data_IF_512791286336
#
_entry.id   IF_512791286336
#
_cell.length_a   1.000
_cell.length_b   1.000
_cell.length_c   1.000
_cell.angle_alpha   90.00
_cell.angle_beta   90.00
_cell.angle_gamma   90.00
#
_symmetry.space_group_name_H-M   'P 1'
#
loop_
_entity.id
_entity.type
_entity.pdbx_description
1 polymer ?
#
# COMPACT_ATOMS: atom_id res chain seq x y z
N UNK A 1 39.78 4.58 -18.21
CA UNK A 1 38.78 4.52 -18.28
C UNK A 1 38.01 2.86 -17.85
N UNK A 2 38.14 3.01 -16.37
CA UNK A 2 37.64 1.84 -15.79
C UNK A 2 36.32 1.60 -15.80
N UNK A 3 35.48 1.18 -16.30
CA UNK A 3 33.87 1.11 -16.54
C UNK A 3 34.02 0.15 -15.10
N UNK A 4 33.44 0.64 -14.09
CA UNK A 4 33.32 -0.48 -12.98
C UNK A 4 31.78 -1.11 -13.08
N UNK A 5 31.65 -2.36 -13.49
CA UNK A 5 30.61 -3.02 -13.50
C UNK A 5 29.47 -2.79 -12.16
N UNK A 6 28.49 -2.16 -11.70
CA UNK A 6 27.60 -2.05 -10.65
C UNK A 6 28.33 -3.46 -10.01
N UNK A 7 28.45 -3.46 -8.64
CA UNK A 7 28.35 -5.05 -7.73
C UNK A 7 27.08 -5.20 -7.14
N UNK A 8 26.92 -6.12 -7.72
CA UNK A 8 25.70 -7.38 -7.91
C UNK A 8 25.26 -7.49 -6.45
N UNK A 9 25.94 -6.75 -5.83
CA UNK A 9 25.56 -7.48 -3.91
C UNK A 9 25.65 -6.59 -2.72
N UNK A 10 25.31 -5.75 -3.45
CA UNK A 10 24.44 -4.65 -2.22
C UNK A 10 23.40 -4.76 -1.37
N UNK A 11 23.85 -5.15 0.00
CA UNK A 11 22.58 -5.93 0.62
C UNK A 11 21.65 -4.63 1.28
N UNK A 12 20.54 -5.03 0.65
CA UNK A 12 19.25 -4.60 0.98
C UNK A 12 19.38 -3.57 2.81
N UNK A 13 19.00 -2.41 2.31
CA UNK A 13 18.95 -1.13 3.31
C UNK A 13 18.03 -1.45 4.21
N UNK A 14 18.12 -1.54 5.84
CA UNK A 14 17.43 -2.38 6.69
C UNK A 14 15.65 -1.42 6.57
N UNK A 15 15.80 -0.75 5.58
CA UNK A 15 14.22 -0.14 5.60
C UNK A 15 13.92 -1.02 4.12
N UNK A 16 14.51 -1.13 3.29
CA UNK A 16 13.85 -1.99 1.97
C UNK A 16 13.98 -3.40 2.75
N UNK A 17 14.60 -4.05 3.77
CA UNK A 17 14.25 -5.27 4.08
C UNK A 17 13.27 -5.46 4.82
N UNK A 18 12.89 -4.18 5.57
CA UNK A 18 11.30 -4.27 6.29
C UNK A 18 10.59 -3.91 5.19
N UNK A 19 10.48 -3.03 3.95
CA UNK A 19 9.37 -2.94 3.28
C UNK A 19 9.23 -4.58 2.64
N UNK A 20 10.04 -5.38 2.13
CA UNK A 20 9.52 -6.19 1.33
C UNK A 20 9.23 -7.24 1.91
N UNK A 21 9.22 -7.69 3.60
CA UNK A 21 8.96 -8.37 4.39
C UNK A 21 7.19 -8.17 4.36
N UNK A 22 6.74 -6.68 4.67
CA UNK A 22 5.71 -6.15 4.29
C UNK A 22 5.17 -6.43 3.51
N UNK A 23 5.64 -6.13 2.11
CA UNK A 23 5.04 -6.14 0.50
C UNK A 23 4.31 -7.96 0.63
N UNK A 24 4.89 -8.20 0.68
CA UNK A 24 4.93 -9.76 1.12
C UNK A 24 3.78 -10.35 1.18
N UNK A 25 2.91 -9.02 2.86
CA UNK A 25 2.14 -9.55 3.20
C UNK A 25 0.26 -8.72 2.89
N UNK A 26 0.94 -8.02 1.48
CA UNK A 26 -0.46 -7.13 1.21
C UNK A 26 -1.21 -7.78 -0.10
N UNK A 27 -0.40 -8.75 -0.36
CA UNK A 27 -0.68 -9.52 -1.67
C UNK A 27 -0.72 -8.86 -3.09
N UNK A 28 -2.12 -8.49 -3.72
CA UNK A 28 -2.35 -7.97 -4.61
C UNK A 28 -2.67 -6.17 -4.94
N UNK A 29 -2.57 -6.01 -3.38
CA UNK A 29 -2.82 -4.40 -3.41
C UNK A 29 -1.68 -3.35 -3.22
N UNK A 30 -1.67 -2.40 -3.67
CA UNK A 30 -0.71 -1.40 -3.79
C UNK A 30 -0.13 -0.79 -2.18
N UNK A 31 0.89 -1.02 -1.64
CA UNK A 31 1.72 -0.42 -0.54
C UNK A 31 2.00 1.11 -0.19
N UNK A 32 0.44 1.76 0.35
CA UNK A 32 0.94 3.08 0.93
C UNK A 32 1.82 2.78 2.17
N UNK A 33 3.06 2.82 2.35
CA UNK A 33 4.60 3.01 3.13
C UNK A 33 4.86 3.94 3.77
N UNK A 34 4.70 4.08 4.86
CA UNK A 34 4.84 5.71 5.39
C UNK A 34 5.84 5.84 5.91
N UNK A 35 6.75 6.74 5.50
CA UNK A 35 7.57 7.45 5.30
C UNK A 35 7.95 8.81 5.74
N UNK A 36 8.40 9.08 7.02
CA UNK A 36 8.02 10.44 7.73
C UNK A 36 6.36 11.32 7.51
N UNK A 37 6.46 12.42 6.68
CA UNK A 37 4.88 12.90 5.82
C UNK A 37 4.50 12.66 4.55
N UNK A 38 4.86 11.38 4.43
CA UNK A 38 4.45 10.74 2.94
C UNK A 38 4.14 9.33 3.07
N UNK A 39 3.18 8.90 2.40
CA UNK A 39 3.00 7.48 1.97
C UNK A 39 3.69 7.48 0.56
N UNK A 40 4.93 6.62 0.88
CA UNK A 40 5.96 6.46 -0.60
C UNK A 40 5.21 4.52 -0.91
N UNK A 41 5.60 4.48 -2.50
CA UNK A 41 5.80 3.79 -2.99
C UNK A 41 6.43 3.17 -3.74
N UNK A 42 6.97 1.98 -3.78
CA UNK A 42 7.95 1.72 -4.75
C UNK A 42 8.15 0.59 -5.59
N UNK A 43 8.96 0.29 -6.92
CA UNK A 43 8.83 -0.60 -7.18
C UNK A 43 7.65 -0.46 -8.76
N UNK A 44 7.56 -1.53 -8.73
CA UNK A 44 6.30 -1.52 -9.41
C UNK A 44 5.07 -1.29 -9.32
N UNK A 45 4.39 -1.05 -7.94
CA UNK A 45 3.60 -0.31 -6.94
C UNK A 45 3.65 1.10 -7.44
N UNK A 46 5.06 1.50 -7.44
CA UNK A 46 5.54 3.17 -7.71
C UNK A 46 5.01 3.28 -8.97
N UNK A 47 5.27 2.41 -9.82
CA UNK A 47 5.09 2.96 -11.66
C UNK A 47 3.52 2.94 -11.89
N UNK A 48 2.87 1.81 -11.57
CA UNK A 48 1.03 1.72 -11.49
C UNK A 48 0.49 3.25 -10.66
N UNK A 49 1.11 3.64 -9.54
CA UNK A 49 0.06 4.78 -9.26
C UNK A 49 0.58 5.51 -9.62
N UNK A 50 2.01 5.54 -10.07
CA UNK A 50 2.17 7.30 -10.18
C UNK A 50 0.96 7.31 -11.69
N UNK A 51 0.97 6.52 -12.39
CA UNK A 51 0.45 6.41 -14.23
C UNK A 51 -0.72 6.87 -13.58
N UNK A 52 -1.90 6.20 -12.78
CA UNK A 52 -3.02 6.48 -12.22
C UNK A 52 -3.28 7.57 -11.23
N UNK A 53 -2.44 8.00 -10.69
CA UNK A 53 -2.61 9.51 -9.99
C UNK A 53 -2.44 10.52 -10.58
N UNK A 54 -1.40 10.31 -11.90
CA UNK A 54 -0.66 11.31 -12.24
C UNK A 54 0.12 11.93 -11.94
N UNK A 55 1.19 11.44 -10.62
CA UNK A 55 1.84 12.84 -10.20
C UNK A 55 3.34 11.75 -10.50
N UNK A 56 4.72 12.24 -10.33
CA UNK A 56 5.81 12.38 -10.15
C UNK A 56 6.39 10.86 -9.98
N UNK A 57 7.05 10.02 -10.78
CA UNK A 57 7.39 9.18 -10.80
C UNK A 57 8.79 9.22 -10.46
N UNK A 58 9.59 8.82 -9.75
CA UNK A 58 10.92 9.38 -9.55
C UNK A 58 11.80 8.29 -8.93
N UNK A 59 13.13 8.47 -8.34
CA UNK A 59 13.87 7.09 -8.03
C UNK A 59 14.69 7.38 -7.10
N UNK A 60 15.15 6.33 -5.92
CA UNK A 60 15.29 6.40 -4.85
C UNK A 60 16.75 5.20 -4.57
N UNK A 61 17.80 5.97 -4.29
CA UNK A 61 19.03 5.35 -4.24
C UNK A 61 19.26 4.01 -5.43
N UNK A 62 19.44 2.97 -4.96
CA UNK A 62 19.79 1.89 -5.78
C UNK A 62 19.57 0.41 -5.08
N UNK A 63 18.89 -0.48 -5.44
CA UNK A 63 18.81 -2.04 -5.38
C UNK A 63 19.47 -3.05 -6.67
N UNK A 64 20.26 -3.45 -6.61
CA UNK A 64 20.86 -4.57 -7.30
C UNK A 64 21.74 -3.55 -8.45
N UNK A 65 22.24 -2.30 -8.75
CA UNK A 65 22.67 -1.76 -9.41
C UNK A 65 21.38 -0.71 -10.28
N UNK A 66 20.71 -0.91 -9.78
CA UNK A 66 19.43 -0.19 -10.56
C UNK A 66 18.44 0.90 -9.75
N UNK A 67 18.41 1.85 -10.61
CA UNK A 67 17.60 3.31 -9.31
C UNK A 67 15.93 2.55 -8.98
N UNK A 68 15.73 2.32 -7.11
CA UNK A 68 14.26 2.06 -7.31
C UNK A 68 13.29 3.09 -7.81
N UNK A 69 12.08 2.52 -8.39
CA UNK A 69 10.94 3.37 -8.83
C UNK A 69 10.31 4.04 -7.71
N UNK A 70 9.87 5.22 -7.48
CA UNK A 70 9.28 5.80 -6.39
C UNK A 70 8.57 6.95 -6.97
N UNK A 71 7.28 6.98 -6.07
CA UNK A 71 6.39 8.23 -5.93
C UNK A 71 5.83 8.13 -4.73
N UNK A 72 5.02 9.35 -4.24
CA UNK A 72 4.54 9.20 -2.98
C UNK A 72 3.81 10.49 -2.81
N UNK A 73 3.09 10.19 -2.39
CA UNK A 73 1.36 11.22 -1.42
C UNK A 73 1.73 11.76 -0.15
N UNK A 74 1.13 12.85 0.01
CA UNK A 74 1.62 13.68 1.60
C UNK A 74 0.96 12.92 2.35
N UNK A 75 1.27 12.75 3.65
CA UNK A 75 1.01 11.62 4.96
C UNK A 75 -0.64 12.55 4.75
N UNK A 76 -0.99 13.42 5.33
CA UNK A 76 -1.50 14.73 5.76
C UNK A 76 -2.59 14.81 4.99
N UNK A 77 -2.90 14.28 3.47
CA UNK A 77 -3.85 14.68 2.24
C UNK A 77 -3.85 13.54 1.30
N UNK A 78 -3.67 12.46 1.68
CA UNK A 78 -3.29 11.17 0.93
C UNK A 78 -5.25 11.09 0.66
N UNK A 79 -5.63 10.95 1.18
CA UNK A 79 -7.44 10.36 1.08
C UNK A 79 -7.92 10.79 -0.45
N UNK A 80 -7.43 11.89 -0.97
CA UNK A 80 -7.62 11.75 -2.28
C UNK A 80 -7.32 10.98 -3.31
N UNK A 81 -6.33 11.04 -2.77
CA UNK A 81 -5.08 10.07 -3.88
C UNK A 81 -5.92 8.71 -3.63
N UNK A 82 -6.12 8.31 -2.58
CA UNK A 82 -6.67 6.95 -2.32
C UNK A 82 -8.01 6.77 -2.77
N UNK A 83 -8.53 7.60 -2.73
CA UNK A 83 -9.92 7.34 -3.67
C UNK A 83 -9.69 7.47 -4.76
N UNK A 84 -8.94 7.94 -5.58
CA UNK A 84 -8.42 7.46 -6.98
C UNK A 84 -8.17 6.33 -7.48
N UNK A 85 -6.89 6.09 -6.56
CA UNK A 85 -6.51 4.64 -6.75
C UNK A 85 -8.06 3.40 -6.93
N UNK A 86 -8.94 3.62 -5.62
CA UNK A 86 -9.81 3.16 -5.19
C UNK A 86 -10.87 3.11 -6.48
N UNK A 87 -11.47 3.84 -6.71
CA UNK A 87 -12.24 4.31 -8.32
C UNK A 87 -11.52 3.73 -9.18
N UNK A 88 -9.97 3.51 -9.58
CA UNK A 88 -9.54 2.65 -10.84
C UNK A 88 -9.34 1.19 -10.46
N UNK A 89 -10.13 0.68 -9.31
CA UNK A 89 -10.44 -0.59 -8.90
C UNK A 89 -9.21 -1.46 -8.39
N UNK A 90 -7.74 -0.62 -8.14
CA UNK A 90 -6.77 -0.90 -7.15
C UNK A 90 -7.34 -1.05 -5.69
N UNK A 91 -7.06 -1.90 -4.70
CA UNK A 91 -6.59 -2.33 -3.37
C UNK A 91 -5.19 -1.67 -2.85
N UNK A 92 -5.57 -0.87 -1.85
CA UNK A 92 -4.84 0.12 -1.26
C UNK A 92 -4.68 -0.30 0.34
N UNK A 93 -3.12 -1.09 0.57
CA UNK A 93 -2.73 -1.56 1.84
C UNK A 93 -1.63 -0.33 2.45
N UNK A 94 -2.51 0.50 3.90
CA UNK A 94 -1.94 1.38 4.51
C UNK A 94 -0.91 0.73 5.80
N UNK A 95 0.36 0.78 5.38
CA UNK A 95 1.01 0.89 6.57
C UNK A 95 1.88 1.81 7.19
N UNK A 96 1.87 1.87 8.43
CA UNK A 96 1.84 2.79 9.53
C UNK A 96 2.92 2.51 10.17
N UNK A 97 3.77 3.69 11.09
CA UNK A 97 5.11 3.79 11.73
C UNK A 97 4.21 4.11 13.21
N UNK A 98 4.79 2.58 13.63
CA UNK A 98 4.20 2.36 14.51
C UNK A 98 5.19 2.96 16.27
N UNK A 99 5.67 3.81 15.93
CA UNK A 99 6.54 3.77 17.05
C UNK A 99 7.47 5.17 16.23
N UNK A 100 7.77 6.35 17.18
CA UNK A 100 8.55 7.59 16.21
C UNK A 100 10.00 7.67 16.30
N UNK A 101 10.80 8.02 15.39
CA UNK A 101 11.79 8.17 15.51
C UNK A 101 13.09 8.39 16.12
N UNK A 102 12.48 8.86 17.31
CA UNK A 102 13.24 8.60 18.54
C UNK A 102 13.29 7.78 19.25
N UNK A 103 12.08 7.04 19.68
CA UNK A 103 12.04 5.61 20.23
C UNK A 103 12.58 4.85 19.43
N UNK A 104 12.51 4.23 17.59
CA UNK A 104 13.33 3.16 17.34
C UNK A 104 14.42 3.73 17.60
N UNK A 105 15.57 4.96 17.63
CA UNK A 105 16.70 5.33 17.83
C UNK A 105 17.26 4.27 19.32
N UNK A 106 16.61 4.43 20.34
CA UNK A 106 16.56 3.92 21.59
C UNK A 106 16.59 2.39 21.43
N UNK A 107 16.36 1.74 20.33
CA UNK A 107 16.23 0.21 20.27
C UNK A 107 18.01 0.12 19.54
N UNK A 108 19.25 0.94 19.09
CA UNK A 108 20.00 0.99 18.85
C UNK A 108 20.27 1.77 17.26
N UNK A 109 21.50 1.99 17.08
CA UNK A 109 21.57 3.10 15.50
C UNK A 109 21.55 2.30 14.31
N UNK A 110 21.27 1.00 14.38
CA UNK A 110 20.53 0.60 12.88
C UNK A 110 19.23 0.17 12.91
N UNK A 111 18.91 0.35 14.22
CA UNK A 111 17.16 0.39 14.30
C UNK A 111 16.24 1.44 13.23
N UNK A 112 15.32 0.84 12.49
CA UNK A 112 14.43 1.34 11.68
C UNK A 112 13.41 1.13 12.65
N UNK A 113 12.29 3.01 12.43
CA UNK A 113 10.83 2.59 12.90
C UNK A 113 10.27 1.36 12.12
N UNK A 114 9.71 0.54 13.53
CA UNK A 114 8.59 -0.53 13.73
C UNK A 114 7.20 0.14 12.39
N UNK A 115 6.95 -0.37 11.68
CA UNK A 115 6.04 -0.58 10.38
C UNK A 115 5.19 -1.44 10.49
N UNK A 116 3.72 -1.24 10.55
CA UNK A 116 2.64 -2.15 10.83
C UNK A 116 1.41 -2.15 9.30
N UNK A 117 0.87 -2.48 8.77
CA UNK A 117 -0.27 -2.76 7.66
C UNK A 117 -1.24 -2.00 8.89
N UNK A 118 -1.94 -1.54 9.07
CA UNK A 118 -3.06 -0.92 9.90
C UNK A 118 -4.80 -0.94 9.07
N UNK A 119 -4.51 -0.84 7.97
CA UNK A 119 -5.54 -1.37 7.15
C UNK A 119 -5.19 -1.20 5.45
N UNK A 120 -6.01 -2.05 5.33
CA UNK A 120 -6.30 -2.75 2.98
C UNK A 120 -7.89 -2.07 2.89
N UNK A 121 -7.74 -1.40 2.26
CA UNK A 121 -9.20 -0.14 1.58
C UNK A 121 -9.30 -1.03 0.37
N UNK A 122 -10.37 -1.19 0.58
CA UNK A 122 -10.44 -2.03 -1.62
C UNK A 122 -12.10 -1.65 -1.65
N UNK A 123 -12.68 -1.61 -3.04
CA UNK A 123 -13.96 -0.85 -3.21
C UNK A 123 -15.01 -0.88 -2.46
N UNK A 124 -15.17 -2.66 -2.03
CA UNK A 124 -16.17 -2.90 -0.92
C UNK A 124 -16.01 -2.10 0.44
N UNK A 125 -14.77 -2.00 0.78
CA UNK A 125 -14.64 -1.63 2.64
C UNK A 125 -14.59 -0.25 2.46
N UNK A 126 -14.86 0.42 2.00
CA UNK A 126 -14.65 2.12 1.61
C UNK A 126 -15.41 2.33 3.51
N UNK A 127 -15.21 3.31 3.99
CA UNK A 127 -15.52 3.94 5.34
C UNK A 127 -15.68 5.49 5.05
N UNK A 128 -14.42 5.88 4.48
CA UNK A 128 -14.23 7.53 4.05
C UNK A 128 -15.90 8.18 3.26
N UNK A 129 -16.27 9.11 3.76
CA UNK A 129 -17.26 9.63 3.41
C UNK A 129 -17.19 10.33 1.98
N UNK A 130 -15.94 10.92 1.81
CA UNK A 130 -15.44 11.73 0.68
C UNK A 130 -15.48 10.66 -0.58
N UNK A 131 -15.23 8.83 -0.44
CA UNK A 131 -15.15 8.03 -1.22
C UNK A 131 -16.57 7.44 -1.40
N UNK A 132 -17.71 7.60 -0.17
CA UNK A 132 -18.93 6.41 -0.85
C UNK A 132 -20.03 7.66 -1.41
N UNK A 133 -20.50 7.40 -2.13
CA UNK A 133 -21.81 8.03 -2.85
C UNK A 133 -23.16 8.01 -1.89
N UNK A 134 -23.38 9.38 -1.27
CA UNK A 134 -24.56 9.48 -0.06
C UNK A 134 -25.62 8.96 -0.52
N UNK A 135 -25.86 8.48 -1.44
CA UNK A 135 -27.29 8.27 -1.87
C UNK A 135 -27.08 6.77 -2.84
N UNK A 136 -26.17 6.18 -2.39
CA UNK A 136 -26.07 4.67 -2.66
C UNK A 136 -25.57 3.98 -1.52
N UNK A 137 -26.34 2.26 -1.76
CA UNK A 137 -25.23 1.43 -0.78
C UNK A 137 -23.95 1.24 -1.54
N UNK A 138 -22.67 1.03 -0.63
CA UNK A 138 -21.62 0.38 -1.09
C UNK A 138 -21.13 -1.17 -0.68
N UNK A 139 -22.36 -2.17 -0.88
CA UNK A 139 -21.88 -3.35 -0.65
C UNK A 139 -20.68 -4.23 -1.12
N UNK A 140 -20.21 -4.84 -0.20
CA UNK A 140 -19.46 -5.84 -0.60
C UNK A 140 -20.27 -7.30 -0.56
N UNK A 141 -20.28 -8.03 -1.52
CA UNK A 141 -20.53 -9.33 -1.54
C UNK A 141 -19.78 -10.53 -1.57
N UNK A 142 -19.99 -11.28 -1.46
CA UNK A 142 -19.84 -12.75 -1.02
C UNK A 142 -20.59 -13.98 -2.01
N UNK A 143 -20.07 -14.69 -2.92
CA UNK A 143 -20.59 -16.23 -3.41
C UNK A 143 -19.66 -17.29 -3.72
N UNK A 144 -20.63 -17.85 -2.73
CA UNK A 144 -19.89 -19.08 -2.57
C UNK A 144 -20.74 -20.16 -3.21
N UNK A 145 -20.02 -21.33 -4.47
CA UNK A 145 -20.84 -22.40 -4.85
C UNK A 145 -20.66 -24.04 -3.85
N UNK A 146 -21.78 -23.96 -3.67
CA UNK A 146 -22.03 -25.21 -2.84
C UNK A 146 -21.66 -26.49 -3.65
N UNK A 147 -21.33 -27.44 -2.39
CA UNK A 147 -20.17 -28.79 -2.58
C UNK A 147 -20.63 -29.64 -3.86
N UNK A 148 -22.13 -29.11 -3.74
CA UNK A 148 -22.82 -30.09 -5.02
C UNK A 148 -23.17 -29.57 -6.29
N UNK A 149 -22.40 -27.91 -6.29
CA UNK A 149 -22.53 -27.35 -7.81
C UNK A 149 -23.80 -27.02 -8.17
N UNK A 150 -24.60 -27.51 -7.39
CA UNK A 150 -26.26 -27.42 -8.25
C UNK A 150 -26.83 -26.16 -7.27
N UNK A 151 -26.12 -25.59 -6.36
CA UNK A 151 -26.58 -24.37 -5.44
C UNK A 151 -25.51 -23.81 -4.73
N UNK A 152 -26.26 -22.39 -4.97
CA UNK A 152 -25.17 -21.24 -4.11
C UNK A 152 -25.36 -20.32 -2.99
N UNK A 153 -24.29 -20.29 -1.95
CA UNK A 153 -24.83 -19.13 -0.94
C UNK A 153 -24.47 -17.70 -1.55
N UNK A 154 -24.97 -17.28 -1.05
CA UNK A 154 -24.64 -15.72 -1.41
C UNK A 154 -25.12 -14.40 0.02
N UNK A 155 -24.21 -13.54 0.79
CA UNK A 155 -24.05 -13.16 1.55
C UNK A 155 -23.24 -11.53 0.92
N UNK A 156 -24.06 -10.15 1.62
CA UNK A 156 -23.81 -9.45 1.54
C UNK A 156 -23.26 -8.32 2.68
N UNK A 157 -22.67 -7.15 2.78
CA UNK A 157 -22.36 -6.29 3.92
C UNK A 157 -22.69 -4.76 3.28
N UNK A 158 -22.91 -4.10 3.82
CA UNK A 158 -22.80 -2.35 3.71
C UNK A 158 -22.17 -2.37 4.71
N UNK A 159 -20.24 -2.48 4.80
CA UNK A 159 -19.72 -2.12 5.79
C UNK A 159 -19.83 -0.33 6.37
N UNK A 160 -20.61 0.14 5.75
CA UNK A 160 -21.00 1.70 6.60
C UNK A 160 -21.95 1.74 7.02
N UNK A 161 -22.94 0.82 6.67
CA UNK A 161 -24.09 1.22 7.82
C UNK A 161 -24.30 -0.34 8.64
N UNK A 162 -23.69 -1.21 8.45
CA UNK A 162 -23.60 -2.29 9.30
C UNK A 162 -24.83 -3.09 8.56
N UNK A 163 -25.61 -3.40 7.50
CA UNK A 163 -26.55 -4.09 6.53
C UNK A 163 -25.91 -4.95 6.12
N UNK A 164 -27.19 -6.12 6.68
CA UNK A 164 -26.11 -7.42 6.44
C UNK A 164 -27.43 -8.31 5.29
#
# INVERSE_FOLDING_TARGET
MTDTAPNKNTPATPMMVQYHAIRETVGDALLFYRMGDFYELFFDDAITAAAVLDITLTKRGQHDGEGIAMCGVPFHAFEPYLAKLIRAGFKVAICEQMENPAEAKKRGPKSVVRREVVRTVTPGTILEETLLDARANNFLCAVSILRSGEDAAIAWVDVSTGEL
#
